data_IF_521162140647
#
_entry.id   IF_521162140647
#
_cell.length_a   1.000
_cell.length_b   1.000
_cell.length_c   1.000
_cell.angle_alpha   90.00
_cell.angle_beta   90.00
_cell.angle_gamma   90.00
#
_symmetry.space_group_name_H-M   'P 1'
#
loop_
_entity.id
_entity.type
_entity.pdbx_description
1 polymer ?
#
# COMPACT_ATOMS: atom_id res chain seq x y z
N UNK A 1 39.32 -4.56 -3.83
CA UNK A 1 38.07 -5.13 -3.29
C UNK A 1 37.44 -3.59 -2.84
N UNK A 2 36.65 -3.49 -3.21
CA UNK A 2 35.53 -2.14 -2.52
C UNK A 2 34.50 -3.10 -1.76
N UNK A 3 34.88 -3.32 -0.22
CA UNK A 3 33.66 -3.51 0.58
C UNK A 3 32.48 -1.84 0.50
N UNK A 4 31.48 -2.72 -0.33
CA UNK A 4 30.30 -1.39 -0.38
C UNK A 4 29.80 -2.15 1.33
N UNK A 5 29.95 -0.79 1.98
CA UNK A 5 29.22 -0.72 3.06
C UNK A 5 27.60 -0.74 2.94
N UNK A 6 27.14 -1.87 2.78
CA UNK A 6 25.46 -1.93 2.86
C UNK A 6 24.97 -1.15 4.17
N UNK A 7 24.42 0.42 4.00
CA UNK A 7 23.48 0.17 4.75
C UNK A 7 22.38 0.16 4.88
N UNK A 8 21.77 -1.55 5.66
CA UNK A 8 20.40 -2.12 5.68
C UNK A 8 20.04 -0.77 6.36
N UNK A 9 18.35 -0.43 5.86
CA UNK A 9 17.37 0.60 6.38
C UNK A 9 16.98 0.08 7.94
N UNK A 10 17.66 -0.54 8.70
CA UNK A 10 17.10 -0.63 9.81
C UNK A 10 17.52 -0.89 11.14
N UNK A 11 18.51 0.00 10.80
CA UNK A 11 19.60 0.24 12.07
C UNK A 11 18.71 1.08 13.55
N UNK A 12 17.77 1.31 13.66
CA UNK A 12 16.70 1.40 15.51
C UNK A 12 17.05 0.54 15.91
N UNK A 13 17.39 0.35 17.13
CA UNK A 13 17.46 -0.60 17.78
C UNK A 13 16.50 -0.79 18.57
N UNK A 14 15.28 -0.57 18.26
CA UNK A 14 14.35 -0.69 18.90
C UNK A 14 13.66 -2.70 18.90
N UNK A 15 13.46 -2.81 20.06
CA UNK A 15 13.26 -4.01 20.65
C UNK A 15 12.15 -4.64 20.21
N UNK A 16 12.13 -6.09 19.26
CA UNK A 16 11.40 -6.70 18.77
C UNK A 16 9.93 -6.84 18.98
N UNK A 17 9.60 -6.65 20.41
CA UNK A 17 8.44 -7.14 20.89
C UNK A 17 7.32 -5.52 20.68
N UNK A 18 8.12 -4.73 20.92
CA UNK A 18 7.93 -2.93 20.63
C UNK A 18 7.45 -2.96 19.19
N UNK A 19 8.55 -3.34 18.18
CA UNK A 19 8.13 -3.26 16.58
C UNK A 19 6.99 -3.49 16.51
N UNK A 20 6.71 -4.78 16.86
CA UNK A 20 4.95 -5.54 17.18
C UNK A 20 3.97 -4.30 17.42
N UNK A 21 4.08 -4.25 18.40
CA UNK A 21 3.59 -3.79 19.10
C UNK A 21 3.07 -2.17 18.71
N UNK A 22 4.23 -1.12 18.28
CA UNK A 22 4.33 -0.24 17.88
C UNK A 22 3.47 0.14 16.33
N UNK A 23 3.65 -1.85 15.53
CA UNK A 23 2.94 -2.25 13.64
C UNK A 23 3.90 -1.90 13.14
N UNK A 24 5.58 -1.57 13.50
CA UNK A 24 6.62 -0.97 12.69
C UNK A 24 7.07 -2.44 11.95
N UNK A 25 5.96 -3.07 11.44
CA UNK A 25 6.09 -4.30 10.49
C UNK A 25 6.13 -3.96 9.14
N UNK A 26 5.91 -2.76 8.35
CA UNK A 26 6.16 -2.22 7.04
C UNK A 26 7.11 -2.53 6.19
N UNK A 27 8.64 -3.08 6.45
CA UNK A 27 9.80 -3.29 5.73
C UNK A 27 10.27 -4.79 6.32
N UNK A 28 9.18 -5.96 7.13
CA UNK A 28 9.25 -7.00 7.37
C UNK A 28 9.13 -7.50 6.41
N UNK A 29 10.25 -8.93 5.73
CA UNK A 29 9.65 -9.68 5.13
C UNK A 29 8.39 -10.88 5.20
N UNK A 30 7.62 -10.85 4.10
CA UNK A 30 6.35 -11.82 4.28
C UNK A 30 6.56 -13.44 4.46
N UNK A 31 5.84 -13.94 5.30
CA UNK A 31 6.14 -15.38 5.68
C UNK A 31 4.77 -16.24 5.21
N UNK A 32 4.62 -16.97 4.64
CA UNK A 32 3.28 -17.85 3.94
C UNK A 32 3.80 -19.27 4.64
N UNK A 33 2.92 -19.83 5.48
CA UNK A 33 2.86 -21.27 6.11
C UNK A 33 4.78 -21.53 6.09
N UNK A 34 5.19 -20.55 7.11
CA UNK A 34 6.73 -21.06 7.78
C UNK A 34 8.00 -20.49 6.15
N UNK A 35 7.48 -20.26 5.64
CA UNK A 35 8.38 -19.95 3.94
C UNK A 35 8.16 -18.56 3.76
N UNK A 36 9.89 -18.04 3.41
CA UNK A 36 9.27 -16.50 3.07
C UNK A 36 8.90 -16.06 1.53
N UNK A 37 8.39 -15.56 1.14
CA UNK A 37 7.63 -15.20 0.19
C UNK A 37 8.37 -14.39 -0.91
N UNK A 38 8.79 -15.13 -2.23
CA UNK A 38 9.88 -14.53 -2.84
C UNK A 38 9.18 -13.74 -4.42
N UNK A 39 9.34 -12.66 -4.70
CA UNK A 39 8.93 -12.65 -6.11
C UNK A 39 9.95 -12.20 -7.05
N UNK A 40 10.63 -12.83 -7.78
CA UNK A 40 12.12 -12.64 -9.35
C UNK A 40 12.99 -12.32 -8.12
N UNK A 41 13.27 -13.02 -7.09
CA UNK A 41 14.12 -13.51 -5.97
C UNK A 41 15.08 -12.39 -4.74
N UNK A 42 13.56 -10.99 -4.80
CA UNK A 42 13.69 -10.46 -3.99
C UNK A 42 12.58 -10.85 -3.04
N UNK A 43 12.58 -10.81 -1.78
CA UNK A 43 11.64 -10.75 -0.73
C UNK A 43 10.31 -9.61 -0.63
N UNK A 44 9.38 -10.52 -0.38
CA UNK A 44 8.30 -9.66 -0.53
C UNK A 44 8.00 -8.85 0.82
N UNK A 45 7.99 -7.94 0.98
CA UNK A 45 7.64 -7.29 2.40
C UNK A 45 6.07 -6.90 2.66
N UNK A 46 5.81 -6.35 3.79
CA UNK A 46 4.54 -5.80 3.62
C UNK A 46 4.18 -4.70 3.39
N UNK A 47 5.00 -3.84 3.33
CA UNK A 47 5.11 -2.10 2.29
C UNK A 47 4.67 -3.39 0.70
N UNK A 48 5.50 -3.95 0.53
CA UNK A 48 4.94 -3.98 -1.02
C UNK A 48 3.39 -4.64 -0.83
N UNK A 49 3.27 -5.14 -0.45
CA UNK A 49 1.50 -5.80 0.33
C UNK A 49 0.89 -4.97 -0.03
N UNK A 50 0.97 -3.93 0.38
CA UNK A 50 0.25 -2.36 0.68
C UNK A 50 0.03 -1.64 -0.48
N UNK A 51 1.28 -2.11 -1.24
CA UNK A 51 1.36 -1.30 -3.02
C UNK A 51 0.82 -1.63 -3.35
N UNK A 52 0.68 -3.75 -3.64
CA UNK A 52 -0.07 -4.06 -4.52
C UNK A 52 -1.75 -4.31 -4.02
N UNK A 53 -2.30 -4.10 -2.58
CA UNK A 53 -3.80 -4.09 -2.02
C UNK A 53 -4.41 -3.08 -2.81
N UNK A 54 -2.91 -1.55 -2.58
CA UNK A 54 -3.68 -0.49 -3.11
C UNK A 54 -3.96 -0.66 -4.74
N UNK A 55 -2.70 -1.09 -5.58
CA UNK A 55 -3.04 -1.30 -6.77
C UNK A 55 -4.58 -1.99 -7.45
N UNK A 56 -5.28 -2.61 -6.73
CA UNK A 56 -6.48 -3.48 -6.90
C UNK A 56 -7.74 -2.71 -7.04
N UNK A 57 -7.12 -1.60 -6.57
CA UNK A 57 -8.31 -0.70 -6.27
C UNK A 57 -7.97 0.74 -7.64
N UNK A 58 -9.27 1.00 -7.85
CA UNK A 58 -9.54 2.05 -8.59
C UNK A 58 -8.71 3.37 -8.37
N UNK A 59 -8.12 4.13 -9.53
CA UNK A 59 -7.47 5.36 -9.17
C UNK A 59 -8.45 6.74 -8.55
N UNK A 60 -7.33 7.07 -7.91
CA UNK A 60 -8.18 8.37 -7.58
C UNK A 60 -7.17 9.26 -7.76
N UNK A 61 -8.14 10.67 -7.86
CA UNK A 61 -7.10 12.10 -8.22
C UNK A 61 -6.37 12.54 -6.72
N UNK A 62 -4.87 12.65 -6.94
CA UNK A 62 -4.85 13.87 -5.68
C UNK A 62 -3.78 14.85 -6.67
N UNK A 63 -4.28 15.74 -6.03
CA UNK A 63 -4.03 17.01 -6.25
C UNK A 63 -4.38 17.07 -7.93
N UNK A 64 -3.78 16.95 -9.34
CA UNK A 64 -4.08 17.46 -10.55
C UNK A 64 -3.86 16.25 -11.40
N UNK A 65 -3.07 14.74 -9.94
CA UNK A 65 -2.93 13.76 -11.08
C UNK A 65 -3.69 12.45 -10.60
N UNK A 66 -3.81 11.55 -10.90
CA UNK A 66 -4.83 10.22 -11.17
C UNK A 66 -3.57 9.60 -10.63
N UNK A 67 -3.56 8.64 -9.39
CA UNK A 67 -2.60 7.93 -8.92
C UNK A 67 -3.32 6.61 -8.21
N UNK A 68 -2.65 5.19 -8.31
CA UNK A 68 -3.04 4.23 -8.57
C UNK A 68 -2.18 3.26 -7.36
N UNK A 69 -1.21 3.93 -6.73
CA UNK A 69 -0.48 3.39 -5.23
C UNK A 69 0.62 2.54 -5.85
N UNK A 70 1.27 2.29 -7.21
CA UNK A 70 2.32 1.38 -7.53
C UNK A 70 2.69 2.32 -8.99
N UNK A 71 4.20 2.94 -8.49
CA UNK A 71 4.93 3.83 -9.21
C UNK A 71 4.94 3.85 -10.76
N UNK A 72 3.91 4.39 -11.19
CA UNK A 72 3.91 4.75 -13.26
C UNK A 72 3.92 3.37 -12.98
N UNK A 73 4.20 1.93 -12.61
CA UNK A 73 4.05 0.66 -13.31
C UNK A 73 2.88 -0.47 -14.58
N UNK A 74 3.16 -0.41 -15.67
CA UNK A 74 2.12 -0.62 -16.38
C UNK A 74 1.61 -2.32 -15.98
N UNK A 75 0.82 -2.28 -15.39
CA UNK A 75 0.55 -3.60 -15.03
C UNK A 75 -1.41 -3.98 -15.29
N UNK A 76 -1.03 -4.64 -16.42
CA UNK A 76 -2.58 -5.03 -17.23
C UNK A 76 -3.38 -5.77 -15.89
N UNK A 77 -2.55 -6.57 -15.22
CA UNK A 77 -3.49 -7.62 -14.40
C UNK A 77 -3.87 -6.99 -13.51
N UNK A 78 -3.50 -5.62 -13.13
CA UNK A 78 -3.73 -4.97 -11.43
C UNK A 78 -4.56 -3.56 -12.16
N UNK A 79 -4.70 -3.00 -13.45
CA UNK A 79 -5.72 -2.30 -13.92
C UNK A 79 -6.25 -1.94 -15.60
N UNK A 80 -7.19 -1.21 -15.48
CA UNK A 80 -8.11 -1.92 -17.04
C UNK A 80 -7.42 -1.15 -17.95
N UNK A 81 -6.63 0.24 -17.41
CA UNK A 81 -6.19 0.85 -18.21
C UNK A 81 -4.34 0.76 -18.40
N UNK A 82 -3.65 1.67 -19.55
CA UNK A 82 -2.16 1.30 -19.31
C UNK A 82 -2.66 1.96 -18.24
N UNK A 83 -0.86 2.41 -17.17
CA UNK A 83 -0.29 3.34 -16.23
C UNK A 83 0.40 3.95 -17.28
N UNK A 84 0.23 4.90 -17.95
CA UNK A 84 1.00 6.31 -18.38
C UNK A 84 1.89 7.05 -16.55
N UNK A 85 2.90 6.92 -16.82
CA UNK A 85 3.21 7.59 -15.30
C UNK A 85 2.95 8.81 -15.25
N UNK A 86 1.90 9.59 -14.65
CA UNK A 86 1.52 10.76 -14.84
C UNK A 86 2.03 11.57 -13.84
N UNK A 87 2.60 11.66 -12.99
CA UNK A 87 2.56 11.98 -11.88
C UNK A 87 3.90 11.56 -10.51
N UNK A 88 4.43 11.92 -9.95
CA UNK A 88 5.47 11.92 -9.04
C UNK A 88 5.26 10.95 -8.20
N UNK A 89 5.99 9.69 -8.32
CA UNK A 89 5.55 8.52 -7.20
C UNK A 89 5.23 8.49 -5.81
N UNK A 90 5.64 9.82 -5.84
CA UNK A 90 5.82 10.39 -3.66
C UNK A 90 4.07 9.73 -3.63
N UNK A 91 3.06 10.47 -4.43
CA UNK A 91 2.04 10.40 -4.25
C UNK A 91 0.90 9.29 -3.97
N UNK A 92 2.13 8.12 -4.63
CA UNK A 92 1.73 6.58 -4.31
C UNK A 92 2.34 6.67 -2.49
N UNK A 93 3.05 6.63 -2.32
CA UNK A 93 3.79 6.64 -0.50
C UNK A 93 2.60 7.12 -0.13
N UNK A 94 2.22 8.28 -0.48
CA UNK A 94 0.39 9.10 0.53
C UNK A 94 -0.91 8.10 0.32
N UNK A 95 -0.91 7.19 -0.94
CA UNK A 95 -1.94 6.52 -0.60
C UNK A 95 -2.15 5.67 -0.47
N UNK A 96 -0.66 4.83 -0.04
CA UNK A 96 -0.12 3.82 0.61
C UNK A 96 -0.26 3.86 2.28
N UNK A 97 0.57 5.10 2.43
CA UNK A 97 0.25 5.38 4.40
C UNK A 97 -1.19 5.65 4.93
N UNK A 98 -2.56 6.36 3.46
CA UNK A 98 -3.77 6.06 4.00
C UNK A 98 -4.79 4.82 4.07
N UNK A 99 -3.95 4.07 3.02
CA UNK A 99 -4.60 3.07 2.88
C UNK A 99 -3.72 1.68 4.26
N UNK A 100 -2.79 2.08 5.04
CA UNK A 100 -2.33 1.60 5.95
C UNK A 100 -2.93 1.88 7.63
N UNK A 101 -3.44 3.16 7.39
CA UNK A 101 -3.80 3.82 8.87
C UNK A 101 -5.51 3.25 8.36
N UNK A 102 -6.13 2.95 7.30
CA UNK A 102 -7.83 2.28 7.45
C UNK A 102 -7.51 1.24 7.64
N UNK A 103 -7.00 0.32 7.17
CA UNK A 103 -6.88 -1.14 6.73
C UNK A 103 -6.11 -1.72 8.04
N UNK A 104 -4.73 -1.14 8.79
CA UNK A 104 -4.40 -1.65 9.74
C UNK A 104 -3.75 -0.43 10.83
N UNK A 105 -5.00 0.06 11.53
CA UNK A 105 -4.60 1.48 12.57
C UNK A 105 -3.32 0.81 13.51
N UNK A 106 -2.36 1.74 13.46
CA UNK A 106 -1.49 1.26 14.33
C UNK A 106 -1.04 2.73 14.41
N UNK A 107 0.12 2.60 15.59
CA UNK A 107 0.39 4.41 16.54
C UNK A 107 1.46 4.52 15.36
N UNK A 108 2.42 3.70 14.38
CA UNK A 108 3.19 3.75 13.60
C UNK A 108 2.58 4.27 12.46
N UNK A 109 1.24 3.15 12.20
CA UNK A 109 0.74 4.10 10.53
C UNK A 109 -0.14 5.03 10.70
N UNK A 110 -0.70 5.25 12.02
CA UNK A 110 -1.22 6.80 12.75
C UNK A 110 -0.44 8.06 12.13
N UNK A 111 0.98 7.73 12.78
CA UNK A 111 2.14 8.58 12.65
C UNK A 111 2.32 9.16 11.19
N UNK A 112 2.92 7.92 10.48
CA UNK A 112 3.04 8.45 8.91
C UNK A 112 1.40 8.77 8.41
N UNK A 113 0.44 8.68 7.72
CA UNK A 113 -0.88 8.71 7.55
C UNK A 113 -0.44 10.60 8.28
N UNK A 114 -0.12 11.03 9.20
CA UNK A 114 -0.43 12.35 9.93
C UNK A 114 1.14 13.20 9.10
N UNK A 115 2.20 12.70 8.96
CA UNK A 115 3.48 13.09 8.03
C UNK A 115 2.78 13.17 7.03
N UNK A 116 2.13 12.62 6.30
CA UNK A 116 1.83 12.51 4.57
C UNK A 116 0.65 13.87 4.68
N UNK A 117 -0.17 14.03 5.65
CA UNK A 117 -1.60 14.97 5.69
C UNK A 117 -0.51 16.22 5.70
N UNK A 118 0.34 16.21 6.87
CA UNK A 118 0.65 18.16 6.37
C UNK A 118 1.29 18.07 5.15
N UNK A 119 2.20 17.09 4.69
CA UNK A 119 2.86 17.43 3.21
C UNK A 119 2.43 17.38 2.31
N UNK A 120 0.58 16.93 2.26
CA UNK A 120 -0.14 16.88 1.56
C UNK A 120 -0.67 18.46 1.51
N UNK A 121 -0.79 19.14 3.08
CA UNK A 121 -0.83 20.44 2.92
C UNK A 121 -0.07 21.24 2.56
N UNK A 122 1.20 21.36 2.67
CA UNK A 122 2.12 21.95 2.29
C UNK A 122 2.00 22.28 0.64
N UNK A 123 1.42 20.88 0.22
CA UNK A 123 1.60 21.16 -1.03
C UNK A 123 -0.15 22.03 -1.58
N UNK A 124 -0.85 22.22 -0.77
CA UNK A 124 -2.56 22.76 -0.90
C UNK A 124 -3.18 22.09 -1.76
N UNK A 125 -2.97 20.84 -1.35
CA UNK A 125 -3.76 19.28 -1.49
C UNK A 125 -4.95 19.39 -0.48
N UNK A 126 -5.71 19.06 -0.32
CA UNK A 126 -6.82 18.93 0.98
C UNK A 126 -6.69 17.24 1.15
N UNK A 127 -6.34 17.43 2.18
CA UNK A 127 -6.10 15.54 2.34
C UNK A 127 -7.37 14.91 3.22
N UNK A 128 -8.25 15.53 3.52
CA UNK A 128 -9.36 14.99 4.09
C UNK A 128 -10.31 13.88 2.23
N UNK A 129 -10.66 15.26 1.44
CA UNK A 129 -10.18 15.03 0.20
C UNK A 129 -9.89 13.46 -0.30
N UNK A 130 -8.42 13.00 -0.29
CA UNK A 130 -7.92 12.54 -0.74
C UNK A 130 -8.19 11.22 -0.09
N UNK A 131 -8.28 10.95 1.53
CA UNK A 131 -9.04 9.83 2.10
C UNK A 131 -10.12 9.49 2.10
N UNK A 132 -11.06 10.49 1.45
CA UNK A 132 -12.27 9.84 1.86
C UNK A 132 -12.44 9.16 0.15
N UNK A 133 -12.17 10.18 -0.78
CA UNK A 133 -11.68 8.92 -2.03
C UNK A 133 -11.22 8.09 -2.17
N UNK A 134 -10.29 7.68 -1.09
CA UNK A 134 -9.53 6.01 -0.92
C UNK A 134 -10.68 5.41 -0.08
N UNK A 135 -11.28 6.11 0.75
CA UNK A 135 -12.24 4.87 1.26
C UNK A 135 -13.31 4.40 0.44
N UNK A 136 -13.90 5.63 -0.31
CA UNK A 136 -14.45 4.59 -1.22
C UNK A 136 -14.41 3.80 -2.22
N UNK A 137 -12.86 4.47 -2.74
CA UNK A 137 -12.31 3.31 -3.30
C UNK A 137 -12.25 1.68 -3.11
N UNK A 138 -12.22 2.02 -1.92
CA UNK A 138 -11.88 0.46 -0.98
C UNK A 138 -13.31 0.23 -0.77
N UNK A 139 -14.21 0.17 -0.48
CA UNK A 139 -15.50 0.35 0.25
C UNK A 139 -16.12 -0.73 -1.29
N UNK A 140 -15.37 0.53 -2.58
CA UNK A 140 -16.64 -0.28 -3.67
C UNK A 140 -15.61 -2.06 -3.69
N UNK A 141 -14.22 -2.25 -4.16
CA UNK A 141 -13.57 -3.21 -4.07
C UNK A 141 -14.40 -4.10 -3.25
N UNK A 142 -14.48 -3.65 -2.42
CA UNK A 142 -14.57 -4.70 -0.95
C UNK A 142 -16.39 -5.18 -1.69
N UNK A 143 -17.06 -4.49 -1.46
CA UNK A 143 -18.39 -4.65 -2.15
C UNK A 143 -18.61 -5.72 -3.55
N UNK A 144 -17.52 -5.89 -4.12
CA UNK A 144 -17.23 -6.13 -5.49
C UNK A 144 -16.80 -7.41 -5.30
N UNK A 145 -15.68 -7.63 -4.36
CA UNK A 145 -15.01 -8.54 -4.08
C UNK A 145 -16.26 -9.76 -2.95
N UNK A 146 -16.91 -8.94 -2.50
CA UNK A 146 -17.99 -9.74 -1.96
C UNK A 146 -19.06 -10.54 -2.42
N UNK A 147 -19.84 -9.74 -3.51
CA UNK A 147 -20.35 -10.41 -4.78
C UNK A 147 -19.93 -10.99 -5.50
N UNK A 148 -18.91 -11.37 -5.68
CA UNK A 148 -18.05 -12.36 -6.53
C UNK A 148 -17.80 -13.53 -5.83
N UNK A 149 -17.43 -13.43 -4.55
CA UNK A 149 -17.68 -14.88 -3.79
C UNK A 149 -18.79 -15.35 -3.31
N UNK A 150 -20.15 -14.41 -3.02
CA UNK A 150 -21.42 -14.85 -3.30
C UNK A 150 -21.74 -16.00 -4.27
N UNK A 151 -21.23 -15.25 -5.67
CA UNK A 151 -21.34 -16.26 -7.21
C UNK A 151 -21.28 -17.00 -7.48
N UNK A 152 -19.79 -17.29 -6.50
CA UNK A 152 -19.06 -18.62 -6.42
C UNK A 152 -19.26 -19.64 -5.65
N UNK A 153 -19.94 -19.43 -4.35
CA UNK A 153 -20.89 -19.97 -3.68
C UNK A 153 -22.44 -20.43 -4.48
N UNK A 154 -23.07 -20.12 -5.32
CA UNK A 154 -23.89 -20.27 -5.84
C UNK A 154 -23.79 -21.70 -7.47
N UNK A 155 -22.69 -21.63 -7.62
CA UNK A 155 -22.08 -22.81 -8.13
C UNK A 155 -22.35 -24.17 -7.97
N UNK A 156 -22.98 -25.00 -8.56
CA UNK A 156 -22.94 -26.10 -8.34
C UNK A 156 -21.18 -27.39 -7.92
N UNK A 157 -21.29 -27.36 -6.71
CA UNK A 157 -20.24 -28.54 -6.05
C UNK A 157 -20.35 -29.69 -6.83
N UNK A 158 -19.30 -29.92 -7.66
CA UNK A 158 -19.14 -31.38 -8.49
C UNK A 158 -18.98 -32.63 -7.39
#
# INVERSE_FOLDING_TARGET
MTSKILFTPNKLPIPWKLKIALGCISKEPVMYQGRLVMVRNTPLCYHDLHHLEVAKLERIRIGKHLVSGIHGINAPELHEFPIVAEYDGILDEVRVAFHEFLVKTSVYNTFKAFLWINWLLFKGINPIAVMWRHHKSLQRFLDNSLLAAANLNDLPKE
#
